data_IF_970455803040
#
_entry.id   IF_970455803040
#
_cell.length_a   1.000
_cell.length_b   1.000
_cell.length_c   1.000
_cell.angle_alpha   90.00
_cell.angle_beta   90.00
_cell.angle_gamma   90.00
#
_symmetry.space_group_name_H-M   'P 1'
#
loop_
_entity.id
_entity.type
_entity.pdbx_description
1 polymer ?
#
# COMPACT_ATOMS: atom_id res chain seq x y z
N UNK A 1 -3.30 -28.96 30.10
CA UNK A 1 -3.72 -29.48 28.70
C UNK A 1 -4.38 -28.25 28.34
N UNK A 2 -3.41 -27.45 27.79
CA UNK A 2 -4.00 -26.30 27.08
C UNK A 2 -3.86 -26.85 25.08
N UNK A 3 -4.53 -27.00 24.88
CA UNK A 3 -5.11 -26.91 23.29
C UNK A 3 -4.66 -25.77 22.81
N UNK A 4 -3.49 -25.80 21.69
CA UNK A 4 -2.99 -24.47 21.31
C UNK A 4 -3.54 -24.63 19.80
N UNK A 5 -4.27 -23.24 19.17
CA UNK A 5 -4.45 -23.11 17.86
C UNK A 5 -3.97 -23.63 16.88
N UNK A 6 -4.18 -24.76 16.42
CA UNK A 6 -3.68 -25.44 14.84
C UNK A 6 -4.23 -24.64 14.23
N UNK A 7 -3.20 -24.21 13.41
CA UNK A 7 -3.51 -24.03 11.95
C UNK A 7 -3.16 -22.07 11.77
N UNK A 8 -1.93 -21.63 11.50
CA UNK A 8 -1.75 -19.93 11.59
C UNK A 8 -0.22 -20.46 10.71
N UNK A 9 -0.41 -19.84 9.39
CA UNK A 9 0.02 -19.29 8.49
C UNK A 9 0.37 -17.96 8.94
N UNK A 10 2.12 -17.88 8.26
CA UNK A 10 2.81 -16.57 8.92
C UNK A 10 1.69 -15.60 8.59
N UNK A 11 1.29 -14.61 10.33
CA UNK A 11 0.50 -13.14 9.95
C UNK A 11 1.16 -12.46 8.64
N UNK A 12 0.43 -12.01 7.54
CA UNK A 12 0.47 -11.01 6.70
C UNK A 12 0.62 -9.50 7.15
N UNK A 13 1.68 -8.98 7.12
CA UNK A 13 2.00 -7.42 7.84
C UNK A 13 1.87 -7.01 6.34
N UNK A 14 1.86 -5.72 6.52
CA UNK A 14 1.22 -4.79 5.84
C UNK A 14 2.26 -4.38 4.48
N UNK A 15 3.54 -4.70 5.40
CA UNK A 15 4.95 -4.37 3.70
C UNK A 15 5.33 -5.44 3.45
N UNK A 16 5.11 -6.62 3.28
CA UNK A 16 5.17 -7.90 2.84
C UNK A 16 3.92 -7.63 1.59
N UNK A 17 2.62 -7.17 2.42
CA UNK A 17 1.49 -6.99 1.03
C UNK A 17 1.86 -6.19 0.51
N UNK A 18 2.08 -5.19 0.64
CA UNK A 18 2.53 -3.64 0.21
C UNK A 18 3.79 -4.40 -1.55
N UNK A 19 4.62 -5.40 -1.03
CA UNK A 19 5.86 -5.69 -2.23
C UNK A 19 5.19 -6.68 -2.88
N UNK A 20 4.24 -7.54 -2.75
CA UNK A 20 3.30 -8.64 -3.19
C UNK A 20 2.63 -7.73 -4.26
N UNK A 21 1.62 -6.81 -3.37
CA UNK A 21 0.14 -5.87 -4.95
C UNK A 21 1.44 -4.94 -5.61
N UNK A 22 2.08 -4.28 -5.00
CA UNK A 22 3.00 -3.44 -6.08
C UNK A 22 3.74 -3.75 -6.89
N UNK A 23 3.84 -5.40 -7.01
CA UNK A 23 4.98 -5.67 -7.75
C UNK A 23 3.96 -6.24 -9.05
N UNK A 24 2.40 -6.25 -8.50
CA UNK A 24 1.53 -6.96 -9.75
C UNK A 24 1.53 -5.83 -10.89
N UNK A 25 1.29 -6.53 -12.18
CA UNK A 25 0.82 -5.51 -13.10
C UNK A 25 0.11 -4.65 -13.03
N UNK A 26 0.54 -3.05 -13.77
CA UNK A 26 -0.09 -2.16 -13.84
C UNK A 26 -0.36 -1.35 -12.49
N UNK A 27 -0.29 -1.76 -11.16
CA UNK A 27 -0.09 -0.94 -9.70
C UNK A 27 0.59 -0.31 -9.99
N UNK A 28 1.77 -0.04 -10.15
CA UNK A 28 3.09 0.33 -10.18
C UNK A 28 2.82 2.05 -10.57
N UNK A 29 2.37 1.93 -12.00
CA UNK A 29 1.35 2.44 -13.00
C UNK A 29 0.51 3.25 -12.86
N UNK A 30 -0.90 2.88 -11.90
CA UNK A 30 -1.62 3.53 -11.19
C UNK A 30 -1.50 3.97 -10.11
N UNK A 31 -0.77 3.72 -9.12
CA UNK A 31 -0.13 4.38 -7.47
C UNK A 31 0.75 5.93 -8.33
N UNK A 32 1.44 5.70 -9.24
CA UNK A 32 2.32 6.77 -9.71
C UNK A 32 1.57 8.13 -10.58
N UNK A 33 0.15 7.25 -10.74
CA UNK A 33 -1.03 8.28 -11.27
C UNK A 33 -1.78 8.98 -10.24
N UNK A 34 -1.80 8.31 -9.19
CA UNK A 34 -2.72 8.62 -8.49
C UNK A 34 -1.82 10.20 -7.83
N UNK A 35 -0.55 9.23 -7.36
CA UNK A 35 0.58 9.95 -6.93
C UNK A 35 0.40 11.60 -6.90
N UNK A 36 1.29 11.34 -8.68
CA UNK A 36 1.60 12.44 -9.35
C UNK A 36 0.08 13.66 -9.55
N UNK A 37 -1.30 13.62 -9.50
CA UNK A 37 -2.63 14.14 -10.23
C UNK A 37 -2.89 14.66 -8.89
N UNK A 38 -2.56 13.94 -7.18
CA UNK A 38 -3.58 13.66 -6.30
C UNK A 38 -2.62 14.36 -5.65
N UNK A 39 -1.71 14.31 -5.44
CA UNK A 39 -0.37 14.17 -4.19
C UNK A 39 -0.91 12.73 -3.02
N UNK A 40 -1.60 12.14 -3.70
CA UNK A 40 -1.63 10.72 -3.36
C UNK A 40 -0.83 9.84 -2.41
N UNK A 41 -0.68 9.75 -1.32
CA UNK A 41 0.20 8.68 -0.76
C UNK A 41 0.38 7.56 -0.58
N UNK A 42 1.04 6.73 -1.54
CA UNK A 42 1.04 5.45 -2.04
C UNK A 42 0.78 4.65 -0.84
N UNK A 43 1.60 4.98 -0.08
CA UNK A 43 1.17 4.07 1.59
C UNK A 43 0.02 4.14 2.34
N UNK A 44 -0.63 5.07 1.75
CA UNK A 44 -1.72 5.10 2.38
C UNK A 44 -3.09 4.68 1.42
N UNK A 45 -3.10 4.46 0.35
CA UNK A 45 -3.02 3.90 -0.84
C UNK A 45 -2.82 1.59 -0.65
N UNK A 46 -1.96 1.87 -0.34
CA UNK A 46 -1.64 0.24 0.30
C UNK A 46 -2.18 -0.23 1.37
N UNK A 47 -2.50 0.68 2.48
CA UNK A 47 -3.16 0.39 3.86
C UNK A 47 -4.45 0.54 3.59
N UNK A 48 -5.34 1.29 2.78
CA UNK A 48 -6.62 0.83 2.60
C UNK A 48 -6.87 -0.20 2.05
N UNK A 49 -6.02 -0.48 0.96
CA UNK A 49 -6.12 -1.91 0.64
C UNK A 49 -6.31 -2.99 1.07
N UNK A 50 -5.08 -2.95 2.10
CA UNK A 50 -4.80 -4.07 2.98
C UNK A 50 -5.65 -4.29 4.34
N UNK A 51 -6.42 -3.22 4.52
CA UNK A 51 -7.48 -3.35 5.43
C UNK A 51 -8.52 -3.77 4.78
N UNK A 52 -8.94 -4.17 3.64
CA UNK A 52 -9.68 -4.29 2.61
C UNK A 52 -9.60 -5.75 2.90
N UNK A 53 -8.25 -5.83 2.14
CA UNK A 53 -7.95 -8.07 2.48
C UNK A 53 -7.90 -8.69 3.23
N UNK A 54 -8.42 -7.80 4.22
CA UNK A 54 -8.69 -8.00 5.75
C UNK A 54 -9.53 -8.16 6.39
N UNK A 55 -10.79 -7.87 5.37
CA UNK A 55 -12.40 -7.86 5.45
C UNK A 55 -12.48 -6.14 6.52
N UNK A 56 -12.26 -5.16 6.30
CA UNK A 56 -12.42 -4.42 7.10
C UNK A 56 -12.19 -2.94 6.66
N UNK A 57 -13.78 -2.20 6.52
CA UNK A 57 -14.04 -1.06 6.44
C UNK A 57 -13.61 0.07 7.31
N UNK A 58 -12.79 1.00 6.64
CA UNK A 58 -12.18 2.12 7.90
C UNK A 58 -12.99 3.26 7.58
N UNK A 59 -13.48 3.87 8.44
CA UNK A 59 -14.35 4.89 8.72
C UNK A 59 -13.65 5.96 8.29
N UNK A 60 -14.69 6.82 7.41
CA UNK A 60 -14.00 8.26 7.20
C UNK A 60 -13.18 9.23 7.78
N UNK A 61 -13.56 9.25 9.32
CA UNK A 61 -12.22 10.06 10.21
C UNK A 61 -11.42 9.10 10.26
N UNK A 62 -10.84 7.89 9.88
CA UNK A 62 -10.06 7.20 10.61
C UNK A 62 -9.19 7.25 9.05
N UNK A 63 -9.43 7.06 8.02
CA UNK A 63 -8.68 7.71 6.76
C UNK A 63 -8.47 9.06 7.18
N UNK A 64 -8.31 10.09 8.06
CA UNK A 64 -8.05 11.43 8.21
C UNK A 64 -6.69 11.53 9.34
N UNK A 65 -6.81 10.97 10.38
CA UNK A 65 -6.58 10.48 11.15
C UNK A 65 -5.25 9.45 10.80
N UNK A 66 -5.41 8.78 10.22
CA UNK A 66 -3.95 7.79 9.60
C UNK A 66 -3.40 8.76 8.66
N UNK A 67 -3.88 9.73 7.88
CA UNK A 67 -3.14 10.39 6.60
C UNK A 67 -2.35 11.52 7.54
N UNK A 68 -2.62 12.14 8.89
CA UNK A 68 -2.22 12.97 10.08
C UNK A 68 -1.05 12.43 10.74
N UNK A 69 -1.00 10.52 10.82
CA UNK A 69 -0.54 10.45 11.39
C UNK A 69 1.27 10.15 11.11
N UNK A 70 1.13 10.24 9.43
CA UNK A 70 2.31 10.46 9.09
C UNK A 70 2.69 11.74 8.02
N UNK A 71 1.93 12.54 8.23
CA UNK A 71 1.77 13.87 7.29
C UNK A 71 3.29 14.41 7.81
N UNK A 72 3.65 14.57 9.48
CA UNK A 72 5.27 15.02 9.55
C UNK A 72 6.40 14.29 8.68
N UNK A 73 6.00 13.24 9.00
CA UNK A 73 7.15 12.36 8.38
C UNK A 73 6.91 12.05 6.59
N UNK A 74 6.02 12.11 5.95
CA UNK A 74 6.09 12.20 4.65
C UNK A 74 6.85 13.29 4.17
N UNK A 75 6.23 14.82 4.84
CA UNK A 75 6.44 16.18 4.29
C UNK A 75 8.45 16.14 4.29
N UNK A 76 8.55 15.94 5.62
CA UNK A 76 10.01 16.20 6.24
C UNK A 76 11.15 15.16 5.17
N UNK A 77 10.81 13.75 5.53
CA UNK A 77 11.43 12.73 5.19
C UNK A 77 11.19 12.39 3.93
N UNK A 78 10.17 11.67 3.41
CA UNK A 78 9.60 10.89 2.26
C UNK A 78 9.94 12.28 1.00
N UNK A 79 9.45 13.26 0.91
CA UNK A 79 9.34 14.07 0.11
C UNK A 79 11.07 14.91 0.09
N UNK A 80 11.91 15.12 1.37
CA UNK A 80 13.11 15.47 1.13
C UNK A 80 14.31 14.67 -0.04
N UNK A 81 13.89 12.86 0.60
CA UNK A 81 15.02 12.12 -0.08
C UNK A 81 14.27 11.90 -1.45
N UNK A 82 12.87 12.17 -1.97
CA UNK A 82 12.54 12.22 -3.44
C UNK A 82 13.25 13.32 -3.96
N UNK A 83 13.16 14.34 -3.39
CA UNK A 83 13.38 16.19 -3.99
C UNK A 83 15.40 15.48 -4.12
N UNK A 84 15.63 14.92 -3.14
CA UNK A 84 17.12 14.82 -3.07
C UNK A 84 17.29 14.27 -4.51
N UNK A 85 17.09 12.63 -4.93
CA UNK A 85 17.15 11.60 -5.88
C UNK A 85 16.61 12.00 -7.38
N UNK A 86 15.32 12.79 -6.93
CA UNK A 86 15.02 13.67 -8.31
C UNK A 86 15.94 14.69 -8.87
N UNK A 87 16.68 15.54 -7.83
CA UNK A 87 17.65 16.31 -8.08
C UNK A 87 18.83 15.36 -8.85
N UNK A 88 19.22 14.75 -8.13
CA UNK A 88 20.71 13.63 -8.61
C UNK A 88 20.39 13.28 -10.19
N UNK A 89 19.26 12.67 -10.80
CA UNK A 89 19.14 12.55 -11.60
C UNK A 89 19.22 13.46 -12.78
N UNK A 90 18.62 14.61 -12.36
CA UNK A 90 18.84 15.77 -13.35
C UNK A 90 20.33 16.61 -13.70
N UNK A 91 21.19 15.98 -12.89
CA UNK A 91 22.69 16.36 -12.56
C UNK A 91 23.68 15.36 -13.09
N UNK A 92 23.11 14.39 -13.71
CA UNK A 92 23.89 13.22 -13.94
C UNK A 92 24.40 13.48 -15.55
N UNK A 93 24.01 14.27 -16.27
CA UNK A 93 24.21 14.44 -17.50
C UNK A 93 25.33 15.40 -18.18
N UNK A 94 25.44 16.13 -16.67
CA UNK A 94 26.54 16.98 -16.90
C UNK A 94 27.55 17.28 -15.95
N UNK A 95 27.81 16.07 -15.39
CA UNK A 95 28.82 15.68 -14.19
C UNK A 95 29.77 15.20 -14.79
N UNK A 96 30.66 15.09 -13.99
CA UNK A 96 32.26 14.51 -14.92
C UNK A 96 32.19 12.95 -14.46
N UNK A 97 32.11 12.04 -13.80
CA UNK A 97 31.50 11.11 -13.36
C UNK A 97 30.00 10.52 -13.39
N UNK A 98 29.37 10.13 -14.39
CA UNK A 98 27.70 9.99 -14.29
C UNK A 98 28.31 8.54 -13.53
N UNK A 99 28.72 7.27 -13.96
CA UNK A 99 28.74 6.34 -13.39
C UNK A 99 28.27 5.95 -11.82
N UNK A 100 29.25 7.02 -10.98
CA UNK A 100 29.24 7.27 -9.87
C UNK A 100 28.20 7.72 -8.87
N UNK A 101 27.55 9.25 -9.77
CA UNK A 101 26.55 9.20 -9.45
C UNK A 101 24.94 8.96 -9.58
N UNK A 102 25.15 7.95 -10.42
CA UNK A 102 24.15 6.87 -10.75
C UNK A 102 24.21 5.77 -9.69
N UNK A 103 25.54 5.27 -9.25
CA UNK A 103 25.35 4.97 -8.14
C UNK A 103 24.77 5.34 -6.38
N UNK A 104 25.83 6.19 -6.68
CA UNK A 104 24.40 7.47 -5.29
C UNK A 104 22.93 7.56 -5.44
N UNK A 105 22.85 7.81 -6.89
CA UNK A 105 21.34 8.07 -6.58
C UNK A 105 20.54 6.72 -6.42
N UNK A 106 20.96 5.59 -6.84
CA UNK A 106 20.63 3.88 -6.53
C UNK A 106 20.53 4.11 -5.02
N UNK A 107 21.71 4.19 -4.36
CA UNK A 107 21.35 4.26 -2.67
C UNK A 107 20.82 5.22 -2.33
N UNK A 108 20.29 6.08 -2.45
CA UNK A 108 19.37 7.27 -2.33
C UNK A 108 18.31 6.30 -2.29
N UNK A 109 17.75 5.57 -3.59
CA UNK A 109 16.73 4.69 -3.49
C UNK A 109 16.31 4.73 -2.49
N UNK A 110 17.51 3.34 -2.13
CA UNK A 110 17.25 2.68 -1.16
C UNK A 110 17.13 3.25 0.23
N UNK A 111 17.37 3.92 0.88
CA UNK A 111 17.09 5.17 1.57
C UNK A 111 15.83 5.50 1.60
N UNK A 112 15.22 5.96 0.35
CA UNK A 112 13.84 6.21 0.36
C UNK A 112 13.01 5.21 0.84
N UNK A 113 13.35 3.80 0.58
CA UNK A 113 12.79 2.50 0.85
C UNK A 113 12.73 1.98 2.26
N UNK A 114 13.91 2.45 2.69
CA UNK A 114 13.97 2.13 3.85
C UNK A 114 12.97 2.99 5.10
N UNK A 115 12.83 4.55 4.35
CA UNK A 115 12.05 5.49 5.37
C UNK A 115 10.63 5.01 5.09
N UNK A 116 10.17 4.86 3.37
CA UNK A 116 9.24 4.20 3.38
C UNK A 116 8.32 3.16 3.96
N UNK A 117 9.46 2.58 4.56
CA UNK A 117 8.95 0.75 5.19
C UNK A 117 8.81 1.22 6.76
N UNK A 118 9.70 2.60 7.28
CA UNK A 118 9.23 3.04 8.63
C UNK A 118 8.04 3.62 8.67
N UNK A 119 7.58 3.90 7.72
CA UNK A 119 6.21 4.96 7.33
C UNK A 119 4.75 3.87 7.61
N UNK A 120 4.96 2.74 6.66
CA UNK A 120 4.27 1.64 6.22
C UNK A 120 3.93 1.08 7.74
N UNK A 121 5.30 0.96 8.79
CA UNK A 121 5.27 0.09 10.03
C UNK A 121 4.63 0.75 11.46
N UNK A 122 5.10 2.76 10.94
CA UNK A 122 3.90 3.23 11.73
C UNK A 122 2.03 3.33 11.14
N UNK A 123 1.89 3.26 10.34
CA UNK A 123 0.71 2.96 9.54
C UNK A 123 -0.09 1.45 10.18
N UNK A 124 0.96 0.51 10.35
CA UNK A 124 0.28 -0.85 10.60
C UNK A 124 0.10 -0.75 11.95
N UNK A 125 0.93 -0.08 12.82
CA UNK A 125 0.69 -0.13 14.41
C UNK A 125 -0.45 0.77 14.56
N UNK A 126 -0.70 1.67 13.71
CA UNK A 126 -1.93 2.68 14.09
C UNK A 126 -3.29 1.48 13.99
N UNK A 127 -2.99 0.96 12.58
CA UNK A 127 -3.97 0.24 11.89
C UNK A 127 -4.27 -0.87 13.37
N UNK A 128 -3.64 -1.30 13.29
CA UNK A 128 -3.71 -2.54 14.52
C UNK A 128 -4.23 -1.91 15.59
N UNK A 129 -3.82 -0.55 16.43
CA UNK A 129 -4.68 -0.02 17.63
C UNK A 129 -6.12 0.42 17.53
N UNK A 130 -6.41 0.66 16.03
CA UNK A 130 -7.68 1.08 15.81
C UNK A 130 -8.63 -0.13 14.86
N UNK A 131 -8.12 -1.30 14.06
CA UNK A 131 -9.25 -2.17 13.52
C UNK A 131 -10.34 -2.97 13.93
N UNK A 132 -10.31 -3.24 15.31
CA UNK A 132 -11.24 -4.13 16.29
C UNK A 132 -12.43 -3.13 16.46
N UNK A 133 -12.14 -2.14 15.98
CA UNK A 133 -14.00 -1.46 16.02
C UNK A 133 -13.95 -1.24 15.00
N UNK A 134 -13.45 -1.41 13.14
CA UNK A 134 -14.00 -1.38 12.02
C UNK A 134 -15.00 -2.33 11.69
N UNK A 135 -15.79 -1.67 10.62
CA UNK A 135 -16.97 -2.58 10.22
C UNK A 135 -16.41 -3.96 9.57
N UNK A 136 -16.79 -4.85 9.49
CA UNK A 136 -16.31 -6.13 8.22
C UNK A 136 -17.38 -6.31 7.28
N UNK A 137 -16.70 -6.56 6.46
CA UNK A 137 -17.06 -7.00 4.63
C UNK A 137 -16.22 -7.65 4.00
N UNK A 138 -16.99 -8.22 2.67
CA UNK A 138 -16.35 -9.58 2.00
C UNK A 138 -15.16 -8.47 1.47
N UNK A 139 -14.06 -9.34 1.59
CA UNK A 139 -12.33 -8.64 1.68
C UNK A 139 -12.98 -7.91 0.55
N UNK A 140 -13.22 -8.60 -0.93
CA UNK A 140 -13.08 -7.63 -2.22
C UNK A 140 -14.10 -6.16 -2.51
N UNK A 141 -15.53 -6.42 -1.61
CA UNK A 141 -15.94 -4.67 -0.99
C UNK A 141 -15.29 -4.34 -0.46
N UNK A 142 -14.71 -4.49 0.86
CA UNK A 142 -14.16 -3.64 1.71
C UNK A 142 -12.85 -3.47 0.75
N UNK A 143 -12.05 -3.81 -0.07
CA UNK A 143 -10.95 -2.89 -0.75
C UNK A 143 -11.71 -2.29 -1.83
N UNK A 144 -12.70 -2.17 -2.36
CA UNK A 144 -13.10 -1.14 -2.86
C UNK A 144 -13.84 0.31 -2.18
N UNK A 145 -14.75 -0.26 -1.24
CA UNK A 145 -15.11 0.92 -0.30
C UNK A 145 -13.89 1.38 -0.04
N UNK A 146 -12.87 1.04 0.79
CA UNK A 146 -11.43 1.77 1.46
C UNK A 146 -11.23 2.29 0.44
N UNK A 147 -10.61 2.00 -0.85
CA UNK A 147 -10.33 2.81 -1.90
C UNK A 147 -10.92 3.87 -2.61
N UNK A 148 -12.25 3.92 -2.30
CA UNK A 148 -13.22 4.76 -2.87
C UNK A 148 -13.42 6.12 -1.99
N UNK A 149 -13.38 5.88 -0.83
CA UNK A 149 -13.27 6.53 0.70
C UNK A 149 -12.01 7.21 0.52
N UNK A 150 -10.86 6.59 0.68
CA UNK A 150 -10.03 7.52 0.41
C UNK A 150 -9.87 8.04 -0.75
N UNK A 151 -10.33 7.71 -1.97
CA UNK A 151 -10.26 9.04 -3.49
C UNK A 151 -10.97 10.02 -3.27
N UNK A 152 -12.30 9.93 -2.54
CA UNK A 152 -13.31 10.89 -2.22
C UNK A 152 -12.67 11.84 -1.10
N UNK A 153 -11.62 11.55 0.18
CA UNK A 153 -10.93 12.14 0.72
C UNK A 153 -9.93 13.10 0.18
N UNK A 154 -9.33 12.47 -1.05
CA UNK A 154 -8.40 13.25 -1.64
C UNK A 154 -8.90 14.33 -3.13
N UNK A 155 -10.47 14.30 -2.75
CA UNK A 155 -11.41 15.15 -3.80
C UNK A 155 -11.56 14.53 -5.22
N UNK A 156 -11.14 13.03 -5.16
CA UNK A 156 -11.51 12.52 -6.44
C UNK A 156 -12.93 12.36 -6.87
N UNK A 157 -13.79 12.96 -7.64
CA UNK A 157 -15.16 12.92 -8.02
C UNK A 157 -15.55 11.90 -8.98
N UNK A 158 -16.78 11.03 -9.13
CA UNK A 158 -17.10 9.87 -9.42
C UNK A 158 -16.72 9.80 -11.01
N UNK A 159 -16.93 10.99 -11.78
CA UNK A 159 -16.35 10.56 -12.96
C UNK A 159 -14.56 10.80 -13.30
N UNK A 160 -14.44 10.76 -12.30
CA UNK A 160 -12.93 11.42 -12.40
C UNK A 160 -11.74 9.81 -13.30
N UNK A 161 -11.57 10.04 -14.42
CA UNK A 161 -11.23 8.89 -14.83
C UNK A 161 -9.66 8.09 -14.14
N UNK A 162 -9.03 8.72 -13.47
CA UNK A 162 -7.94 8.06 -12.24
C UNK A 162 -8.84 7.41 -10.83
N UNK A 163 -10.31 7.88 -11.02
CA UNK A 163 -10.62 7.19 -9.60
C UNK A 163 -10.86 5.16 -9.79
N UNK A 164 -10.75 5.03 -11.53
CA UNK A 164 -10.50 3.63 -11.04
C UNK A 164 -9.09 2.70 -10.83
N UNK A 165 -9.19 2.36 -9.92
CA UNK A 165 -8.12 1.51 -9.47
C UNK A 165 -8.04 -0.06 -10.00
N UNK A 166 -8.15 -0.23 -10.83
CA UNK A 166 -8.27 -1.51 -11.87
C UNK A 166 -7.49 -2.72 -11.27
N UNK A 167 -6.06 -2.35 -11.74
CA UNK A 167 -4.66 -3.00 -11.24
C UNK A 167 -4.61 -3.13 -9.93
N UNK A 168 -4.86 -2.44 -9.20
CA UNK A 168 -4.87 -2.55 -7.48
C UNK A 168 -5.70 -3.54 -6.92
N UNK A 169 -7.21 -3.19 -7.50
CA UNK A 169 -8.13 -4.43 -7.03
C UNK A 169 -8.04 -5.56 -7.87
N UNK A 170 -7.48 -5.72 -8.98
CA UNK A 170 -7.45 -6.94 -9.37
C UNK A 170 -6.28 -7.73 -8.70
N UNK A 171 -4.99 -6.93 -8.26
CA UNK A 171 -4.02 -7.13 -7.64
C UNK A 171 -4.50 -7.88 -6.28
N UNK A 172 -5.20 -7.21 -5.34
CA UNK A 172 -5.72 -7.65 -3.80
C UNK A 172 -6.57 -8.97 -3.94
N UNK A 173 -7.18 -8.83 -5.05
CA UNK A 173 -8.15 -10.09 -5.40
C UNK A 173 -7.16 -11.54 -6.02
N UNK A 174 -5.87 -11.57 -6.48
CA UNK A 174 -5.43 -12.70 -6.43
C UNK A 174 -4.20 -13.00 -5.48
N UNK A 175 -4.38 -11.52 -4.77
CA UNK A 175 -3.43 -12.04 -3.45
C UNK A 175 -4.37 -12.52 -2.17
N UNK A 176 -5.83 -12.09 -2.28
CA UNK A 176 -7.31 -13.31 -1.54
C UNK A 176 -6.75 -14.68 -1.85
N UNK A 177 -7.21 -14.84 -3.21
CA UNK A 177 -7.27 -15.48 -4.45
C UNK A 177 -5.96 -17.30 -3.83
N UNK A 178 -5.05 -16.74 -4.26
CA UNK A 178 -3.61 -17.22 -3.35
C UNK A 178 -3.49 -17.53 -1.65
N UNK A 179 -4.39 -17.32 -0.98
CA UNK A 179 -3.98 -17.91 0.44
C UNK A 179 -5.79 -18.34 1.18
N UNK A 180 -7.05 -17.99 0.27
CA UNK A 180 -7.81 -19.03 0.55
C UNK A 180 -7.35 -20.69 0.54
N UNK A 181 -7.83 -21.63 1.74
CA UNK A 181 -7.19 -23.13 1.71
C UNK A 181 -8.48 -23.57 0.62
N UNK A 182 -7.66 -24.34 -0.15
CA UNK A 182 -7.86 -24.88 -1.33
C UNK A 182 -9.48 -25.70 -0.99
N UNK A 183 -10.63 -25.45 -1.13
CA UNK A 183 -11.58 -26.04 -1.11
C UNK A 183 -11.86 -27.11 -2.40
N UNK A 184 -10.67 -27.62 -2.68
CA UNK A 184 -11.10 -29.21 -3.27
C UNK A 184 -10.19 -29.82 -3.59
N UNK A 185 -10.19 -31.11 -2.88
CA UNK A 185 -9.62 -32.60 -3.82
C UNK A 185 -9.67 -34.08 -3.02
N UNK A 186 -10.58 -34.36 -2.90
CA UNK A 186 -11.19 -35.57 -2.58
C UNK A 186 -12.53 -35.97 -2.53
N UNK A 187 -13.52 -35.38 -2.44
CA UNK A 187 -14.99 -35.62 -2.48
C UNK A 187 -15.19 -36.82 -4.09
N UNK A 188 -14.60 -37.87 -4.50
CA UNK A 188 -14.70 -38.72 -5.23
C UNK A 188 -14.33 -40.04 -5.20
N UNK A 189 -14.87 -41.28 -4.49
CA UNK A 189 -14.67 -42.77 -4.88
C UNK A 189 -15.22 -43.54 -3.44
N UNK A 190 -16.45 -43.35 -3.67
CA UNK A 190 -16.94 -44.88 -3.17
C UNK A 190 -16.84 -45.96 -3.65
#
# INVERSE_FOLDING_TARGET
MTTDPVDGGPAIDLWNFSLDVYAATGVAEECLTLQDSYRLDVNLILMAAFAGVKGRNIPQSHLDDASRCTADWYANVICGLRGVRRATKGLIANCSNPQEWETLRRSLKDIELKAEKEEQATLANWMQAHSASWPTAPAREAVVTNLGSLFNFYGMDDNDPNRVSYHLIVACEKFIAAREPSTARGCCGS
#
